data_IF_735522435996
#
_entry.id   IF_735522435996
#
_cell.length_a   1.000
_cell.length_b   1.000
_cell.length_c   1.000
_cell.angle_alpha   90.00
_cell.angle_beta   90.00
_cell.angle_gamma   90.00
#
_symmetry.space_group_name_H-M   'P 1'
#
loop_
_entity.id
_entity.type
_entity.pdbx_description
1 polymer ?
#
# COMPACT_ATOMS: atom_id res chain seq x y z
N UNK A 1 -16.87 32.24 -1.04
CA UNK A 1 -17.37 31.48 -1.83
C UNK A 1 -16.45 30.62 -2.04
N UNK A 2 -16.30 29.42 -1.42
CA UNK A 2 -15.56 28.42 -1.63
C UNK A 2 -15.93 27.48 -3.08
N UNK A 3 -15.84 27.64 -3.74
CA UNK A 3 -15.58 26.92 -5.36
C UNK A 3 -14.46 26.01 -5.35
N UNK A 4 -14.82 25.32 -4.63
CA UNK A 4 -13.88 23.60 -4.93
C UNK A 4 -14.73 22.45 -5.60
N UNK A 5 -14.16 22.82 -7.04
CA UNK A 5 -15.42 21.74 -7.81
C UNK A 5 -14.45 20.62 -7.60
N UNK A 6 -15.40 19.58 -7.38
CA UNK A 6 -15.39 18.12 -7.30
C UNK A 6 -14.41 17.27 -8.24
N UNK A 7 -12.99 17.54 -7.49
CA UNK A 7 -11.46 17.06 -8.01
C UNK A 7 -12.35 15.24 -8.23
N UNK A 8 -11.97 15.33 -9.77
CA UNK A 8 -12.65 14.23 -10.17
C UNK A 8 -11.96 12.88 -9.64
N UNK A 9 -12.79 12.01 -9.37
CA UNK A 9 -12.90 10.85 -8.51
C UNK A 9 -12.00 9.75 -8.91
N UNK A 10 -11.50 9.89 -9.66
CA UNK A 10 -10.41 8.93 -10.73
C UNK A 10 -9.78 9.58 -11.63
N UNK A 11 -9.10 10.65 -11.69
CA UNK A 11 -8.27 11.23 -12.38
C UNK A 11 -6.82 11.07 -12.15
N UNK A 12 -5.80 11.21 -12.66
CA UNK A 12 -4.39 11.37 -11.85
C UNK A 12 -4.31 12.63 -11.43
N UNK A 13 -5.18 14.13 -11.51
CA UNK A 13 -4.84 15.00 -10.66
C UNK A 13 -5.66 14.50 -9.22
N UNK A 14 -6.40 13.60 -9.77
CA UNK A 14 -7.28 13.27 -8.36
C UNK A 14 -6.33 12.23 -7.39
N UNK A 15 -5.00 11.68 -7.44
CA UNK A 15 -4.34 11.24 -6.51
C UNK A 15 -3.71 12.20 -5.47
N UNK A 16 -4.01 11.98 -4.15
CA UNK A 16 -3.28 12.31 -3.64
C UNK A 16 -1.87 11.97 -2.71
N UNK A 17 -0.97 12.57 -2.41
CA UNK A 17 0.15 12.40 -2.18
C UNK A 17 0.72 11.69 -1.41
N UNK A 18 -0.02 10.96 -0.23
CA UNK A 18 0.09 9.81 0.63
C UNK A 18 -0.05 8.57 -0.50
N UNK A 19 -1.44 8.26 -0.89
CA UNK A 19 -1.67 7.67 -2.10
C UNK A 19 -0.98 6.93 -3.38
N UNK A 20 -0.62 8.62 -3.65
CA UNK A 20 0.89 8.00 -4.68
C UNK A 20 1.70 7.23 -4.28
N UNK A 21 2.25 7.54 -3.06
CA UNK A 21 3.33 7.15 -2.19
C UNK A 21 3.17 5.74 -2.18
N UNK A 22 1.91 5.51 -1.60
CA UNK A 22 1.62 3.54 -1.00
C UNK A 22 1.72 2.59 -2.43
N UNK A 23 1.26 3.52 -3.66
CA UNK A 23 1.19 3.30 -4.92
C UNK A 23 2.41 2.44 -5.48
N UNK A 24 3.21 3.31 -5.25
CA UNK A 24 4.59 3.57 -5.70
C UNK A 24 5.31 2.60 -4.89
N UNK A 25 5.33 2.16 -3.76
CA UNK A 25 6.21 1.89 -2.84
C UNK A 25 5.46 0.44 -2.96
N UNK A 26 4.37 -0.28 -2.97
CA UNK A 26 4.31 -1.58 -2.87
C UNK A 26 4.40 -2.02 -4.09
N UNK A 27 4.71 -1.15 -5.46
CA UNK A 27 4.38 -2.17 -6.72
C UNK A 27 6.26 -2.25 -6.89
N UNK A 28 7.09 -1.27 -6.07
CA UNK A 28 8.24 -1.09 -6.06
C UNK A 28 8.96 -2.65 -4.91
N UNK A 29 8.81 -2.46 -3.87
CA UNK A 29 8.55 -3.65 -3.16
C UNK A 29 8.40 -5.10 -4.14
N UNK A 30 7.23 -5.42 -4.95
CA UNK A 30 6.95 -6.34 -5.35
C UNK A 30 7.94 -6.43 -6.19
N UNK A 31 8.13 -5.15 -7.33
CA UNK A 31 8.77 -5.69 -8.31
C UNK A 31 10.39 -5.98 -7.97
N UNK A 32 11.06 -5.50 -6.98
CA UNK A 32 12.47 -5.60 -6.61
C UNK A 32 12.51 -7.49 -6.22
N UNK A 33 11.08 -7.58 -5.51
CA UNK A 33 10.80 -9.13 -5.12
C UNK A 33 11.19 -10.15 -6.52
N UNK A 34 10.84 -9.58 -6.97
CA UNK A 34 10.34 -10.25 -8.48
C UNK A 34 11.63 -10.73 -9.55
N UNK A 35 12.40 -9.17 -9.36
CA UNK A 35 13.62 -8.64 -9.99
C UNK A 35 14.90 -9.30 -9.65
N UNK A 36 14.77 -9.47 -8.24
CA UNK A 36 16.01 -9.87 -7.65
C UNK A 36 15.89 -11.24 -6.87
N UNK A 37 14.95 -11.42 -7.24
CA UNK A 37 14.67 -12.97 -6.53
C UNK A 37 14.84 -13.08 -4.79
N UNK A 38 14.28 -12.11 -4.36
CA UNK A 38 14.72 -12.01 -2.83
C UNK A 38 13.45 -12.61 -2.26
N UNK A 39 13.23 -13.32 -1.41
CA UNK A 39 11.99 -13.92 -0.75
C UNK A 39 11.47 -12.71 0.18
N UNK A 40 11.38 -11.60 -0.14
CA UNK A 40 10.56 -10.49 1.07
C UNK A 40 9.04 -10.75 1.32
N UNK A 41 8.61 -11.57 0.74
CA UNK A 41 6.84 -11.91 0.80
C UNK A 41 7.31 -13.00 2.05
N UNK A 42 8.51 -13.61 2.78
CA UNK A 42 8.73 -14.70 3.24
C UNK A 42 9.18 -14.12 4.73
N UNK A 43 9.88 -13.16 4.27
CA UNK A 43 10.84 -12.50 5.82
C UNK A 43 9.80 -11.41 6.32
N UNK A 44 8.81 -10.52 5.56
CA UNK A 44 7.91 -9.66 6.59
C UNK A 44 7.00 -10.31 6.06
N UNK A 45 6.52 -11.19 5.95
CA UNK A 45 4.96 -11.04 6.11
C UNK A 45 4.61 -11.70 7.74
N UNK A 46 3.49 -11.24 7.87
CA UNK A 46 3.14 -11.08 9.58
C UNK A 46 2.98 -13.09 9.96
N UNK A 47 3.73 -13.16 11.02
CA UNK A 47 3.60 -14.98 11.46
C UNK A 47 2.46 -14.81 12.15
N UNK A 48 2.14 -15.90 12.20
CA UNK A 48 0.84 -15.86 13.46
C UNK A 48 0.81 -15.83 14.38
N UNK A 49 2.34 -16.46 14.92
CA UNK A 49 2.81 -16.26 16.69
C UNK A 49 3.95 -15.52 16.91
N UNK A 50 3.51 -14.26 15.66
CA UNK A 50 4.43 -12.79 16.08
C UNK A 50 4.78 -12.43 17.44
N UNK A 51 3.99 -12.67 18.27
CA UNK A 51 3.77 -12.14 20.30
C UNK A 51 4.27 -13.02 20.83
N UNK A 52 5.05 -13.93 20.26
CA UNK A 52 6.00 -15.15 20.95
C UNK A 52 6.97 -14.54 21.17
N UNK A 53 7.58 -13.75 20.26
CA UNK A 53 9.11 -12.98 19.55
C UNK A 53 8.80 -11.68 19.40
N UNK A 54 9.19 -10.56 20.47
CA UNK A 54 9.03 -9.27 19.98
C UNK A 54 10.19 -8.68 19.06
N UNK A 55 10.91 -9.52 18.47
CA UNK A 55 11.88 -9.12 17.06
C UNK A 55 10.90 -9.51 15.84
N UNK A 56 9.66 -9.75 16.47
CA UNK A 56 8.63 -10.17 15.00
C UNK A 56 8.06 -8.75 15.18
N UNK A 57 7.76 -7.79 16.24
CA UNK A 57 7.07 -6.68 16.04
C UNK A 57 7.03 -6.20 15.02
N UNK A 58 8.17 -5.67 14.22
CA UNK A 58 8.08 -5.04 12.56
C UNK A 58 7.36 -5.52 11.98
N UNK A 59 6.63 -6.86 12.06
CA UNK A 59 6.22 -7.32 10.77
C UNK A 59 4.42 -7.02 11.06
N UNK A 60 4.14 -6.58 11.82
CA UNK A 60 2.95 -5.78 12.35
C UNK A 60 2.68 -4.57 11.50
N UNK A 61 3.66 -4.29 10.95
CA UNK A 61 3.91 -2.83 9.66
C UNK A 61 4.39 -3.47 7.98
N UNK A 62 5.38 -4.23 8.41
CA UNK A 62 5.72 -4.77 6.69
C UNK A 62 4.83 -5.15 6.56
N UNK A 63 4.47 -6.36 6.56
CA UNK A 63 3.25 -7.07 6.26
C UNK A 63 2.02 -6.17 5.05
N UNK A 64 2.15 -4.86 5.53
CA UNK A 64 1.63 -4.36 4.68
C UNK A 64 2.01 -4.35 3.49
N UNK A 65 3.65 -3.83 3.53
CA UNK A 65 4.36 -3.73 1.53
C UNK A 65 4.43 -5.25 1.04
N UNK A 66 4.38 -6.06 1.27
CA UNK A 66 4.83 -8.02 0.72
C UNK A 66 3.31 -8.55 0.19
N UNK A 67 4.38 -8.57 -1.16
CA UNK A 67 3.06 -9.15 -1.70
C UNK A 67 3.10 -10.53 -2.25
N UNK A 68 2.56 -11.94 -2.35
CA UNK A 68 2.77 -13.19 -2.55
C UNK A 68 1.99 -13.96 -3.61
N UNK A 69 1.69 -12.79 -4.43
CA UNK A 69 0.89 -12.93 -6.00
C UNK A 69 0.87 -11.50 -6.62
N UNK A 70 0.67 -11.33 -7.79
CA UNK A 70 0.28 -10.15 -8.30
C UNK A 70 -1.13 -9.77 -8.21
N UNK A 71 -2.18 -11.16 -8.85
CA UNK A 71 -3.58 -10.63 -8.74
C UNK A 71 -3.57 -10.10 -7.03
N UNK A 72 -3.40 -10.49 -5.70
CA UNK A 72 -3.61 -10.14 -4.55
C UNK A 72 -2.45 -8.22 -4.65
N UNK A 73 -1.32 -7.54 -5.38
CA UNK A 73 -0.79 -6.58 -5.17
C UNK A 73 -2.05 -5.74 -6.25
N UNK A 74 -2.61 -6.25 -7.31
CA UNK A 74 -3.95 -5.67 -7.93
C UNK A 74 -4.50 -5.15 -7.42
N UNK A 75 -5.35 -6.34 -6.84
CA UNK A 75 -6.63 -5.94 -5.94
C UNK A 75 -6.08 -4.62 -4.64
N UNK A 76 -5.09 -4.46 -4.34
CA UNK A 76 -4.56 -4.03 -3.56
C UNK A 76 -4.40 -2.38 -3.63
N UNK A 77 -3.53 -2.61 -5.11
CA UNK A 77 -3.57 -1.43 -6.08
C UNK A 77 -4.95 -0.56 -6.35
N UNK A 78 -6.00 -1.02 -6.53
CA UNK A 78 -6.91 -0.96 -7.16
C UNK A 78 -7.52 -0.27 -6.05
N UNK A 79 -7.79 -1.15 -4.55
CA UNK A 79 -8.85 -0.47 -3.80
C UNK A 79 -8.18 0.85 -3.18
N UNK A 80 -6.64 0.68 -2.74
CA UNK A 80 -5.87 2.36 -2.62
C UNK A 80 -6.09 3.35 -3.59
N UNK A 81 -6.37 2.66 -5.15
CA UNK A 81 -6.64 4.12 -5.89
C UNK A 81 -7.93 4.87 -5.66
N UNK A 82 -8.99 3.85 -5.72
CA UNK A 82 -10.39 4.45 -5.38
C UNK A 82 -11.16 5.06 -4.35
N UNK A 83 -10.41 4.27 -3.38
CA UNK A 83 -10.75 4.66 -1.61
C UNK A 83 -10.21 5.25 -1.22
N UNK A 84 -8.18 5.41 -1.40
CA UNK A 84 -7.44 6.09 -0.59
C UNK A 84 -7.25 7.65 -0.55
N UNK A 85 -8.27 8.37 -1.73
CA UNK A 85 -7.84 9.59 -1.93
C UNK A 85 -8.97 10.17 -1.38
N UNK A 86 -10.21 9.54 -1.15
CA UNK A 86 -11.18 9.76 -0.66
C UNK A 86 -11.00 9.75 1.36
N UNK A 87 -10.32 9.05 1.64
CA UNK A 87 -10.47 8.54 3.20
C UNK A 87 -9.02 9.92 3.15
N UNK A 88 -7.80 10.03 2.75
CA UNK A 88 -7.00 11.40 2.69
C UNK A 88 -7.41 12.62 2.62
N UNK A 89 -8.62 12.77 1.85
CA UNK A 89 -9.42 14.11 1.82
C UNK A 89 -10.45 14.36 3.06
N UNK A 90 -10.82 13.23 3.86
CA UNK A 90 -11.75 13.26 4.51
C UNK A 90 -10.54 13.48 6.17
N UNK A 91 -10.28 12.96 6.33
CA UNK A 91 -9.39 12.64 7.56
C UNK A 91 -8.00 13.27 7.61
N UNK A 92 -7.51 13.70 6.91
CA UNK A 92 -5.94 14.19 6.44
C UNK A 92 -5.31 12.93 5.95
N UNK A 93 -4.06 13.56 6.08
CA UNK A 93 -2.84 12.49 5.50
C UNK A 93 -2.31 11.63 6.64
#
# INVERSE_FOLDING_TARGET
MFNSEPKNIGSMVGLTPSVKFLLILNLAVYLLEVLLRIPFSEWFALRANWWEHFYHAPQLFTYMFVHGSPTHLFVNMLGLFFIGPTVERTIGS
#
